data_IF_089421813346
#
_entry.id   IF_089421813346
#
_cell.length_a   1.000
_cell.length_b   1.000
_cell.length_c   1.000
_cell.angle_alpha   90.00
_cell.angle_beta   90.00
_cell.angle_gamma   90.00
#
_symmetry.space_group_name_H-M   'P 1'
#
loop_
_entity.id
_entity.type
_entity.pdbx_description
1 polymer ?
#
# COMPACT_ATOMS: atom_id res chain seq x y z
N UNK A 1 -8.31 3.84 -11.38
CA UNK A 1 -8.11 4.60 -10.36
C UNK A 1 -7.84 6.38 -10.84
N UNK A 2 -7.85 6.88 -9.78
CA UNK A 2 -7.75 8.71 -9.76
C UNK A 2 -6.48 8.94 -9.88
N UNK A 3 -6.04 10.06 -11.09
CA UNK A 3 -4.79 10.00 -11.06
C UNK A 3 -4.07 11.08 -10.46
N UNK A 4 -5.42 12.02 -10.00
CA UNK A 4 -4.91 12.89 -8.75
C UNK A 4 -5.06 13.07 -7.30
N UNK A 5 -4.39 13.76 -6.54
CA UNK A 5 -5.13 12.99 -5.20
C UNK A 5 -5.92 13.81 -4.79
N UNK A 6 -7.20 13.30 -4.02
CA UNK A 6 -8.35 14.40 -3.58
C UNK A 6 -8.11 15.61 -2.79
N UNK A 7 -6.72 15.57 -2.21
CA UNK A 7 -6.69 17.09 -1.57
C UNK A 7 -5.67 17.54 -2.64
N UNK A 8 -5.29 18.68 -3.52
CA UNK A 8 -4.18 18.84 -4.47
C UNK A 8 -3.44 19.22 -3.44
N UNK A 9 -3.07 20.00 -2.41
CA UNK A 9 -1.59 20.03 -2.07
C UNK A 9 -0.84 18.97 -2.14
N UNK A 10 -1.22 17.52 -2.31
CA UNK A 10 -0.45 16.71 -2.25
C UNK A 10 -0.22 16.32 -3.85
N UNK A 11 -0.32 17.22 -5.05
CA UNK A 11 -0.37 17.00 -6.46
C UNK A 11 1.15 16.84 -6.34
N UNK A 12 1.88 17.57 -5.91
CA UNK A 12 3.27 18.12 -6.06
C UNK A 12 4.18 17.39 -4.97
N UNK A 13 3.42 16.54 -4.11
CA UNK A 13 4.30 15.61 -2.79
C UNK A 13 5.85 15.13 -3.73
N UNK A 14 7.03 15.46 -2.99
CA UNK A 14 8.13 14.48 -3.25
C UNK A 14 8.47 13.17 -3.05
N UNK A 15 7.60 12.51 -3.67
CA UNK A 15 7.13 10.88 -3.19
C UNK A 15 8.58 10.48 -3.83
N UNK A 16 8.91 8.90 -2.88
CA UNK A 16 10.75 8.86 -3.10
C UNK A 16 10.45 7.62 -4.54
N UNK A 17 11.35 7.15 -5.12
CA UNK A 17 11.50 5.98 -6.13
C UNK A 17 12.29 5.53 -5.10
N UNK A 18 11.56 4.73 -3.98
CA UNK A 18 12.88 3.60 -3.73
C UNK A 18 12.16 1.97 -4.30
N UNK A 19 12.62 1.35 -5.18
CA UNK A 19 11.77 0.21 -5.58
C UNK A 19 12.59 -0.61 -4.45
N UNK A 20 14.20 -0.72 -3.40
CA UNK A 20 13.99 -1.66 -2.54
C UNK A 20 13.19 -1.55 -1.38
N UNK A 21 12.80 -0.54 -0.78
CA UNK A 21 11.93 -0.42 0.15
C UNK A 21 10.42 -1.01 -0.45
N UNK A 22 9.99 -0.57 -1.68
CA UNK A 22 8.41 -1.25 -2.12
C UNK A 22 8.67 -2.84 -2.24
N UNK A 23 10.16 -3.36 -3.07
CA UNK A 23 9.95 -4.53 -2.52
C UNK A 23 10.00 -5.29 -1.25
N UNK A 24 10.59 -4.50 -0.14
CA UNK A 24 10.42 -5.11 0.92
C UNK A 24 8.98 -4.99 1.75
N UNK A 25 8.45 -4.34 1.39
CA UNK A 25 6.89 -3.70 1.70
C UNK A 25 5.92 -4.97 1.37
N UNK A 26 5.97 -5.18 -0.20
CA UNK A 26 5.40 -5.98 -0.66
C UNK A 26 5.59 -7.46 -0.53
N UNK A 27 6.55 -7.60 -0.20
CA UNK A 27 7.09 -9.19 0.20
C UNK A 27 7.07 -9.39 1.91
N UNK A 28 6.69 -8.61 2.53
CA UNK A 28 6.48 -8.15 3.92
C UNK A 28 7.91 -8.35 4.85
N UNK A 29 8.92 -7.79 4.18
CA UNK A 29 10.41 -7.76 5.06
C UNK A 29 10.84 -6.41 5.48
N UNK A 30 9.77 -5.83 5.67
CA UNK A 30 10.39 -4.22 5.95
C UNK A 30 11.02 -4.07 7.50
N UNK A 31 10.89 -5.25 8.45
CA UNK A 31 11.11 -5.56 10.05
C UNK A 31 10.45 -4.69 10.79
N UNK A 32 8.86 -4.33 10.50
CA UNK A 32 8.30 -3.88 11.19
C UNK A 32 7.02 -5.23 11.15
N UNK A 33 6.59 -5.56 12.37
CA UNK A 33 6.49 -6.83 12.58
C UNK A 33 4.56 -6.98 12.03
N UNK A 34 3.71 -5.69 12.49
CA UNK A 34 2.37 -5.67 11.96
C UNK A 34 2.45 -5.43 10.61
N UNK A 35 3.49 -4.70 9.69
CA UNK A 35 3.38 -4.63 8.14
C UNK A 35 3.84 -5.73 7.56
N UNK A 36 4.44 -6.10 8.31
CA UNK A 36 5.22 -7.67 7.59
C UNK A 36 4.44 -8.93 7.50
N UNK A 37 3.52 -8.68 8.83
CA UNK A 37 2.05 -9.81 9.34
C UNK A 37 1.49 -10.15 8.19
N UNK A 38 0.98 -8.49 7.92
CA UNK A 38 -0.42 -8.17 7.06
C UNK A 38 0.06 -8.04 5.18
N UNK A 39 1.38 -8.09 4.99
CA UNK A 39 1.50 -7.94 3.70
C UNK A 39 1.97 -9.45 3.64
N UNK A 40 2.26 -10.41 4.16
CA UNK A 40 2.72 -11.86 4.17
C UNK A 40 1.02 -12.65 4.26
N UNK A 41 0.36 -12.23 4.97
CA UNK A 41 -1.21 -12.81 4.85
C UNK A 41 -1.78 -12.53 4.07
N UNK A 42 -2.09 -11.44 3.19
CA UNK A 42 -1.97 -10.60 1.91
C UNK A 42 -1.71 -11.45 0.50
N UNK A 43 -0.65 -11.72 0.63
CA UNK A 43 -0.27 -12.72 -0.23
C UNK A 43 -0.30 -13.74 -0.36
N UNK A 44 -0.07 -14.69 0.80
CA UNK A 44 -0.63 -16.07 0.70
C UNK A 44 -2.61 -15.80 0.52
N UNK A 45 -3.26 -15.40 1.46
CA UNK A 45 -4.81 -15.49 1.26
C UNK A 45 -5.70 -14.68 0.50
N UNK A 46 -4.78 -13.63 -0.50
CA UNK A 46 -5.54 -12.42 -1.11
C UNK A 46 -6.72 -11.55 0.07
N UNK A 47 -6.69 -12.00 1.22
CA UNK A 47 -7.19 -11.32 1.68
C UNK A 47 -6.66 -10.33 3.31
N UNK A 48 -6.94 -8.97 3.44
CA UNK A 48 -6.28 -8.51 4.71
C UNK A 48 -7.82 -7.87 5.51
N UNK A 49 -7.52 -7.71 6.72
CA UNK A 49 -8.28 -6.97 7.73
C UNK A 49 -8.76 -5.30 7.20
N UNK A 50 -9.64 -4.72 7.13
CA UNK A 50 -9.49 -3.14 6.95
C UNK A 50 -8.39 -2.37 7.60
N UNK A 51 -8.52 -2.41 8.92
CA UNK A 51 -7.31 -1.83 9.59
C UNK A 51 -5.99 -2.42 9.52
N UNK A 52 -6.02 -3.35 8.94
CA UNK A 52 -4.52 -4.07 8.14
C UNK A 52 -4.37 -3.28 6.74
N UNK A 53 -5.25 -3.27 5.79
CA UNK A 53 -5.06 -2.11 4.50
C UNK A 53 -4.61 -0.56 5.49
N UNK A 54 -5.44 -0.09 6.29
CA UNK A 54 -5.24 1.18 6.64
C UNK A 54 -3.65 1.21 7.01
N UNK A 55 -3.20 0.43 7.77
CA UNK A 55 -1.67 0.30 8.59
C UNK A 55 -0.85 0.31 7.48
N UNK A 56 -0.78 -1.02 6.68
CA UNK A 56 0.37 -0.88 5.27
C UNK A 56 0.17 -0.06 4.38
N UNK A 57 -0.89 0.57 4.09
CA UNK A 57 -1.37 2.10 3.11
C UNK A 57 -0.58 3.25 4.01
N UNK A 58 -0.99 3.26 5.19
CA UNK A 58 -0.19 4.63 6.05
C UNK A 58 1.70 4.49 6.01
N UNK A 59 1.68 3.17 6.32
CA UNK A 59 3.42 3.18 5.94
C UNK A 59 4.01 3.11 4.86
N UNK A 60 3.60 2.86 3.66
CA UNK A 60 3.66 2.71 2.12
C UNK A 60 4.16 4.62 1.78
N UNK A 61 2.89 5.41 2.03
CA UNK A 61 3.10 6.59 2.05
C UNK A 61 3.38 7.65 3.11
N UNK A 62 3.53 7.51 4.24
CA UNK A 62 4.04 8.19 5.34
C UNK A 62 5.22 8.11 5.94
N UNK A 63 5.81 6.41 6.28
CA UNK A 63 6.97 6.19 6.67
C UNK A 63 7.99 6.15 5.52
N UNK A 64 7.10 5.31 4.21
CA UNK A 64 8.30 4.62 3.42
C UNK A 64 8.43 6.18 2.44
N UNK A 65 7.33 6.85 2.40
CA UNK A 65 7.33 8.34 1.50
C UNK A 65 6.97 7.88 -0.17
N UNK A 66 6.11 6.97 -0.17
CA UNK A 66 6.34 6.12 -1.90
C UNK A 66 4.39 6.12 -1.91
N UNK A 67 4.67 6.78 -3.46
CA UNK A 67 3.70 7.13 -3.81
C UNK A 67 2.28 5.91 -3.74
N UNK A 68 1.21 6.70 -2.96
CA UNK A 68 0.27 5.89 -2.85
C UNK A 68 -0.42 4.92 -4.37
N UNK A 69 -0.18 5.65 -5.41
CA UNK A 69 -0.22 4.71 -6.82
C UNK A 69 0.68 3.49 -6.59
N UNK A 70 1.48 3.25 -6.19
CA UNK A 70 1.93 2.14 -5.84
C UNK A 70 1.47 1.17 -5.32
N UNK A 71 1.09 1.40 -4.14
CA UNK A 71 0.13 0.48 -3.32
C UNK A 71 -1.04 0.17 -3.57
N UNK A 72 -1.81 1.13 -4.76
CA UNK A 72 -2.91 1.10 -5.14
C UNK A 72 -3.11 0.04 -5.86
N UNK A 73 -2.29 -0.02 -7.07
CA UNK A 73 -1.37 -0.99 -8.05
C UNK A 73 -1.58 -2.56 -7.79
N UNK A 74 -0.41 -2.82 -6.30
CA UNK A 74 -0.25 -3.96 -5.58
C UNK A 74 -1.39 -4.32 -5.12
N UNK A 75 -2.41 -3.22 -4.42
CA UNK A 75 -3.91 -3.79 -3.98
C UNK A 75 -4.87 -4.31 -5.06
N UNK A 76 -4.55 -3.86 -6.29
CA UNK A 76 -5.66 -4.50 -7.29
C UNK A 76 -5.20 -5.84 -7.70
N UNK A 77 -4.00 -6.22 -7.76
CA UNK A 77 -3.22 -6.97 -8.37
C UNK A 77 -3.25 -8.28 -6.84
N UNK A 78 -3.61 -8.15 -6.35
CA UNK A 78 -3.27 -8.73 -4.78
C UNK A 78 -4.37 -9.37 -3.95
N UNK A 79 -5.76 -8.32 -3.66
CA UNK A 79 -6.30 -8.55 -3.08
C UNK A 79 -7.51 -9.35 -4.01
N UNK A 80 -8.17 -10.25 -3.80
CA UNK A 80 -9.11 -11.19 -3.99
C UNK A 80 -11.08 -10.33 -3.96
N UNK A 81 -10.68 -10.07 -3.06
CA UNK A 81 -12.02 -9.27 -3.13
C UNK A 81 -12.34 -7.16 -3.45
N UNK A 82 -12.05 -7.60 -4.64
CA UNK A 82 -12.24 -6.57 -5.29
C UNK A 82 -13.27 -5.84 -5.90
N UNK A 83 -13.74 -5.38 -4.62
CA UNK A 83 -14.90 -3.97 -4.12
C UNK A 83 -14.12 -2.61 -4.69
N UNK A 84 -14.62 -2.27 -6.05
CA UNK A 84 -13.82 -0.90 -6.19
C UNK A 84 -14.11 0.12 -5.34
N UNK A 85 -15.28 0.01 -4.72
CA UNK A 85 -15.59 0.85 -3.29
C UNK A 85 -14.45 0.83 -2.36
N UNK A 86 -13.75 0.17 -2.17
CA UNK A 86 -12.78 0.35 -0.58
C UNK A 86 -11.48 0.71 -1.31
N UNK A 87 -10.91 0.67 -2.74
CA UNK A 87 -9.68 0.71 -2.71
C UNK A 87 -9.13 2.36 -3.82
N UNK A 88 -10.31 3.03 -4.10
CA UNK A 88 -10.35 4.12 -4.26
C UNK A 88 -9.90 5.68 -3.93
#
# INVERSE_FOLDING_TARGET
>A
MPEEPFQKKFARFPWKKDTANLLAWQSGKTGYPVVDAAMRQLWKTGFIPNRARMIVASFLSKDLLISWKEGARWFAETLVDHDLANNT
#
